data_IF_164020984971
#
_entry.id   IF_164020984971
#
_cell.length_a   1.000
_cell.length_b   1.000
_cell.length_c   1.000
_cell.angle_alpha   90.00
_cell.angle_beta   90.00
_cell.angle_gamma   90.00
#
_symmetry.space_group_name_H-M   'P 1'
#
loop_
_entity.id
_entity.type
_entity.pdbx_description
1 polymer ?
#
# COMPACT_ATOMS: atom_id res chain seq x y z
N UNK A 1 1.67 34.60 -17.00
CA UNK A 1 1.43 34.15 -15.84
C UNK A 1 1.28 32.37 -16.09
N UNK A 2 2.10 31.72 -15.46
CA UNK A 2 2.04 30.12 -15.41
C UNK A 2 1.49 29.78 -14.17
N UNK A 3 0.55 28.92 -14.80
CA UNK A 3 -0.32 28.44 -14.14
C UNK A 3 0.23 27.54 -12.88
N UNK A 4 -0.15 27.22 -11.83
CA UNK A 4 0.51 26.26 -11.02
C UNK A 4 0.08 24.93 -11.53
N UNK A 5 1.14 23.86 -11.60
CA UNK A 5 0.54 22.44 -12.11
C UNK A 5 -0.19 22.00 -11.13
N UNK A 6 -1.08 21.58 -10.95
CA UNK A 6 -1.52 20.78 -10.14
C UNK A 6 -0.68 19.35 -9.69
N UNK A 7 -0.69 19.24 -8.10
CA UNK A 7 0.04 18.36 -7.55
C UNK A 7 -0.12 17.12 -8.05
N UNK A 8 1.16 16.26 -8.48
CA UNK A 8 0.90 15.35 -9.08
C UNK A 8 -0.09 13.90 -8.50
N UNK A 9 -1.15 13.87 -9.01
CA UNK A 9 -2.24 12.83 -8.51
C UNK A 9 -1.38 11.91 -8.58
N UNK A 10 -1.70 11.00 -6.83
CA UNK A 10 -0.97 10.01 -6.36
C UNK A 10 -1.32 8.39 -7.36
N UNK A 11 0.02 8.23 -8.31
CA UNK A 11 0.16 7.41 -9.47
C UNK A 11 -0.68 6.27 -8.62
N UNK A 12 -1.41 5.53 -9.27
CA UNK A 12 -2.40 4.52 -8.54
C UNK A 12 -1.70 3.51 -8.17
N UNK A 13 -0.97 2.92 -7.51
CA UNK A 13 -0.16 1.90 -7.39
C UNK A 13 -0.80 0.63 -6.93
N UNK A 14 -0.70 0.03 -7.81
CA UNK A 14 -1.38 -1.55 -7.64
C UNK A 14 -1.01 -2.19 -6.42
N UNK A 15 -2.08 -2.51 -5.04
CA UNK A 15 -1.48 -3.27 -4.41
C UNK A 15 -0.47 -4.05 -4.04
N UNK A 16 -0.63 -5.22 -4.73
CA UNK A 16 0.57 -6.18 -5.04
C UNK A 16 1.91 -5.55 -5.12
N UNK A 17 1.92 -4.69 -5.86
CA UNK A 17 3.12 -3.61 -6.19
C UNK A 17 3.91 -2.75 -4.90
N UNK A 18 2.49 -2.19 -4.05
CA UNK A 18 2.44 -1.75 -2.86
C UNK A 18 3.42 -2.59 -1.82
N UNK A 19 2.82 -3.61 -1.59
CA UNK A 19 2.99 -4.63 -0.67
C UNK A 19 4.46 -5.44 -1.03
N UNK A 20 4.65 -5.49 -2.34
CA UNK A 20 5.98 -6.12 -2.78
C UNK A 20 6.91 -4.90 -2.14
N UNK A 21 7.23 -3.99 -2.94
CA UNK A 21 7.76 -2.59 -2.48
C UNK A 21 8.76 -2.58 -1.00
N UNK A 22 6.97 -2.44 0.03
CA UNK A 22 6.84 -2.54 1.46
C UNK A 22 7.85 -3.67 1.83
N UNK A 23 7.57 -4.66 1.67
CA UNK A 23 8.10 -5.95 2.07
C UNK A 23 9.62 -5.79 1.90
N UNK A 24 10.48 -5.39 0.10
CA UNK A 24 11.83 -5.55 0.09
C UNK A 24 12.30 -4.22 1.20
N UNK A 25 11.66 -3.10 1.55
CA UNK A 25 12.16 -2.36 2.42
C UNK A 25 11.91 -2.49 3.50
N UNK A 26 10.91 -3.43 4.27
CA UNK A 26 11.19 -3.60 5.56
C UNK A 26 11.85 -4.16 6.31
N UNK A 27 12.99 -4.33 5.92
CA UNK A 27 14.42 -5.52 6.59
C UNK A 27 15.32 -3.91 6.80
N UNK A 28 14.85 -2.62 5.58
CA UNK A 28 16.25 -1.85 6.47
C UNK A 28 15.81 -0.79 6.74
N UNK A 29 14.55 -0.60 7.23
CA UNK A 29 13.99 0.16 8.81
C UNK A 29 14.05 -0.41 9.89
N UNK A 30 14.34 0.39 11.15
CA UNK A 30 13.93 -0.11 12.06
C UNK A 30 12.96 -0.91 12.58
N UNK A 31 13.43 -2.09 13.67
CA UNK A 31 13.04 -3.40 13.79
C UNK A 31 11.13 -3.21 14.00
N UNK A 32 10.55 -1.74 15.27
CA UNK A 32 9.28 -1.33 15.36
C UNK A 32 8.81 -1.17 13.92
N UNK A 33 9.12 -0.19 12.79
CA UNK A 33 8.34 0.00 11.76
C UNK A 33 8.24 -1.24 10.85
N UNK A 34 9.25 -2.43 10.74
CA UNK A 34 9.01 -3.34 10.19
C UNK A 34 7.94 -4.03 10.64
N UNK A 35 7.86 -4.06 11.87
CA UNK A 35 6.30 -4.90 12.29
C UNK A 35 5.30 -4.26 11.90
N UNK A 36 4.87 -2.61 12.04
CA UNK A 36 4.08 -1.98 11.76
C UNK A 36 3.53 -2.47 9.93
N UNK A 37 4.80 -2.48 9.36
CA UNK A 37 5.05 -2.82 7.92
C UNK A 37 4.18 -4.17 7.58
N UNK A 38 4.60 -4.89 8.81
CA UNK A 38 4.28 -6.27 7.98
C UNK A 38 2.90 -6.82 8.79
N UNK A 39 2.50 -5.79 9.53
CA UNK A 39 0.84 -5.96 9.97
C UNK A 39 0.03 -5.64 9.42
N UNK A 40 0.17 -4.05 8.48
CA UNK A 40 -0.51 -3.80 7.53
C UNK A 40 -0.44 -5.28 6.30
N UNK A 41 0.11 -5.57 5.98
CA UNK A 41 0.32 -6.30 4.45
C UNK A 41 -0.26 -7.48 4.63
N UNK A 42 -0.40 -7.75 6.09
CA UNK A 42 -1.08 -9.22 6.62
C UNK A 42 -2.46 -8.63 6.57
N UNK A 43 -2.77 -7.67 7.42
CA UNK A 43 -4.24 -6.89 7.19
C UNK A 43 -4.85 -6.62 5.83
N UNK A 44 -4.35 -6.35 4.98
CA UNK A 44 -4.50 -6.15 3.41
C UNK A 44 -4.69 -7.20 2.97
N UNK A 45 -3.95 -8.31 2.78
CA UNK A 45 -3.99 -9.95 2.24
C UNK A 45 -5.10 -10.41 3.04
N UNK A 46 -5.20 -10.48 4.14
CA UNK A 46 -6.72 -10.99 4.85
C UNK A 46 -7.81 -10.53 4.15
N UNK A 47 -8.07 -9.16 4.26
CA UNK A 47 -9.16 -8.30 3.64
C UNK A 47 -9.40 -8.77 1.95
N UNK A 48 -8.32 -9.25 1.65
CA UNK A 48 -8.36 -9.17 0.18
C UNK A 48 -8.87 -10.55 -0.36
N UNK A 49 -8.13 -11.58 0.79
CA UNK A 49 -8.70 -12.77 0.80
C UNK A 49 -10.40 -13.29 1.23
N UNK A 50 -10.46 -12.52 1.84
CA UNK A 50 -11.81 -12.07 2.44
C UNK A 50 -13.06 -11.40 0.66
N UNK A 51 -12.63 -10.50 0.89
CA UNK A 51 -12.57 -10.20 -0.85
C UNK A 51 -13.31 -11.47 -2.10
N UNK A 52 -12.28 -12.09 -2.12
CA UNK A 52 -12.10 -13.03 -3.19
C UNK A 52 -12.95 -14.49 -2.74
N UNK A 53 -13.67 -14.30 -1.61
CA UNK A 53 -13.96 -15.47 -1.03
C UNK A 53 -15.13 -15.46 -0.78
N UNK A 54 -16.20 -13.77 -1.28
CA UNK A 54 -16.97 -13.40 -1.43
C UNK A 54 -18.06 -14.11 -1.62
N UNK A 55 -17.39 -15.17 -3.05
CA UNK A 55 -18.69 -15.60 -3.76
C UNK A 55 -19.96 -16.48 -3.50
N UNK A 56 -21.24 -15.83 -3.10
CA UNK A 56 -22.01 -16.16 -2.70
C UNK A 56 -22.71 -15.39 -1.62
N UNK A 57 -21.80 -14.67 -0.81
CA UNK A 57 -22.14 -13.33 -0.06
C UNK A 57 -23.35 -12.50 -0.75
N UNK A 58 -23.92 -12.02 0.15
CA UNK A 58 -25.36 -11.12 -0.15
C UNK A 58 -24.80 -9.86 -0.53
N UNK A 59 -24.87 -9.47 -1.49
CA UNK A 59 -24.61 -7.66 -2.22
C UNK A 59 -23.82 -7.06 -1.29
N UNK A 60 -24.83 -6.77 0.01
CA UNK A 60 -24.42 -5.41 0.98
C UNK A 60 -22.99 -6.28 1.35
N UNK A 61 -22.83 -7.10 2.15
CA UNK A 61 -21.21 -8.03 2.56
C UNK A 61 -20.56 -7.94 1.36
N UNK A 62 -20.77 -8.39 0.36
CA UNK A 62 -19.74 -7.72 -0.72
C UNK A 62 -19.00 -6.66 -1.01
N UNK A 63 -20.21 -5.27 -0.93
CA UNK A 63 -19.63 -4.08 -0.63
C UNK A 63 -18.14 -3.58 0.91
N UNK A 64 -19.08 -4.21 1.97
CA UNK A 64 -18.79 -4.20 2.68
C UNK A 64 -17.24 -4.99 2.72
N UNK A 65 -17.07 -5.90 2.10
CA UNK A 65 -15.58 -6.48 2.12
C UNK A 65 -14.52 -5.97 0.91
N UNK A 66 -15.53 -4.94 0.42
CA UNK A 66 -14.83 -4.14 -0.83
C UNK A 66 -14.21 -2.87 -0.42
N UNK A 67 -15.09 -2.19 0.46
CA UNK A 67 -14.85 -1.11 1.79
C UNK A 67 -13.46 -1.66 2.80
N UNK A 68 -13.66 -2.86 3.65
CA UNK A 68 -12.55 -3.18 3.81
C UNK A 68 -11.43 -3.42 3.48
N UNK A 69 -11.16 -3.75 2.17
CA UNK A 69 -10.13 -3.69 1.66
C UNK A 69 -9.12 -2.79 1.18
N UNK A 70 -10.53 -2.04 0.68
CA UNK A 70 -10.00 -0.20 0.00
C UNK A 70 -9.20 0.43 1.50
N UNK A 71 -10.07 0.30 2.62
CA UNK A 71 -9.25 0.83 3.88
C UNK A 71 -8.11 0.17 4.60
N UNK A 72 -7.94 -1.27 4.58
CA UNK A 72 -7.05 -1.93 4.79
C UNK A 72 -5.71 -1.62 3.21
N UNK A 73 -6.13 -1.09 2.61
CA UNK A 73 -4.99 -0.94 1.21
C UNK A 73 -4.47 0.65 1.79
N UNK A 74 -5.31 1.70 2.31
CA UNK A 74 -5.66 2.92 2.48
C UNK A 74 -3.97 3.23 4.14
N UNK A 75 -4.16 2.16 5.00
CA UNK A 75 -3.51 1.81 6.06
C UNK A 75 -1.78 1.35 5.68
N UNK A 76 -2.35 0.52 4.48
CA UNK A 76 -1.71 -0.03 4.24
C UNK A 76 -0.32 1.26 3.52
N UNK A 77 -0.66 1.93 2.27
CA UNK A 77 -0.49 2.57 1.82
C UNK A 77 0.23 3.86 2.37
N UNK A 78 -0.54 4.57 3.58
CA UNK A 78 0.10 5.20 4.93
C UNK A 78 1.53 4.73 5.92
N UNK A 79 1.69 3.60 6.05
CA UNK A 79 2.20 2.76 7.12
C UNK A 79 3.70 2.85 6.03
N UNK A 80 3.21 2.91 4.85
CA UNK A 80 4.57 2.37 3.83
C UNK A 80 5.20 3.52 3.20
N UNK A 81 4.57 4.80 3.10
CA UNK A 81 4.75 6.14 2.61
C UNK A 81 6.08 6.59 2.92
N UNK A 82 5.78 6.60 4.17
CA UNK A 82 7.20 7.22 4.58
C UNK A 82 8.40 6.41 4.47
N UNK A 83 8.12 5.41 4.38
CA UNK A 83 9.39 4.35 4.16
C UNK A 83 9.78 4.25 2.54
N UNK A 84 8.83 4.22 1.74
CA UNK A 84 9.22 4.38 0.23
C UNK A 84 9.62 5.75 -0.30
N UNK A 85 9.36 7.03 0.44
CA UNK A 85 9.88 8.07 0.20
C UNK A 85 10.92 8.40 0.49
N UNK A 86 12.02 7.73 1.93
CA UNK A 86 12.92 7.98 2.42
C UNK A 86 14.29 6.69 1.84
N UNK A 87 13.48 6.12 0.85
CA UNK A 87 14.81 5.35 0.19
C UNK A 87 15.44 6.42 -0.71
N UNK A 88 16.88 6.66 -0.91
CA UNK A 88 17.39 7.37 -1.94
C UNK A 88 17.08 6.76 -2.78
N UNK A 89 16.96 7.62 -3.91
CA UNK A 89 17.06 6.92 -5.35
C UNK A 89 18.45 6.41 -5.47
N UNK A 90 18.42 5.59 -6.40
CA UNK A 90 20.04 4.73 -6.60
C UNK A 90 20.53 6.20 -7.00
N UNK A 91 22.22 6.10 -7.14
CA UNK A 91 23.12 7.26 -7.54
C UNK A 91 22.43 7.01 -9.44
N UNK A 92 22.57 8.66 -10.04
CA UNK A 92 22.21 8.29 -11.29
C UNK A 92 23.80 7.72 -12.04
N UNK A 93 23.20 6.45 -12.46
CA UNK A 93 24.93 6.14 -13.05
C UNK A 93 25.03 6.90 -13.84
N UNK A 94 25.87 8.14 -13.48
CA UNK A 94 27.04 8.52 -14.46
C UNK A 94 27.55 7.59 -15.39
N UNK A 95 27.48 7.46 -16.72
CA UNK A 95 28.07 6.35 -17.80
C UNK A 95 28.71 7.68 -18.72
#
# INVERSE_FOLDING_TARGET
MPRPQPPPQPTFVPAHTLVQRCREVAPQVHPWRARQIHSAILHYDLSRAYRRGASGMKPLDRQRAEAQERDAWGTLWETCQPVLAARPEPPAQAY
#
